data_IF_059585147946
#
_entry.id   IF_059585147946
#
_cell.length_a   1.000
_cell.length_b   1.000
_cell.length_c   1.000
_cell.angle_alpha   90.00
_cell.angle_beta   90.00
_cell.angle_gamma   90.00
#
_symmetry.space_group_name_H-M   'P 1'
#
loop_
_entity.id
_entity.type
_entity.pdbx_description
1 polymer ?
#
# COMPACT_ATOMS: atom_id res chain seq x y z
N UNK A 1 -3.11 9.14 4.00
CA UNK A 1 -1.74 9.89 3.37
C UNK A 1 -0.96 9.13 2.54
N UNK A 2 -0.48 9.90 1.33
CA UNK A 2 0.10 8.83 0.06
C UNK A 2 1.80 8.95 1.04
N UNK A 3 2.20 7.93 1.02
CA UNK A 3 3.70 7.60 1.38
C UNK A 3 4.46 7.90 0.52
N UNK A 4 4.16 8.04 -0.79
CA UNK A 4 5.31 8.36 -1.82
C UNK A 4 5.45 9.58 -2.23
N UNK A 5 4.57 10.36 -1.55
CA UNK A 5 4.69 12.33 -1.24
C UNK A 5 4.72 12.78 0.04
N UNK A 6 4.50 12.32 1.21
CA UNK A 6 4.36 12.26 2.13
C UNK A 6 5.46 12.68 2.94
N UNK A 7 5.80 14.37 3.35
CA UNK A 7 7.07 14.72 4.53
C UNK A 7 7.01 14.14 5.41
N UNK A 8 8.06 14.50 6.03
CA UNK A 8 8.83 13.91 7.30
C UNK A 8 7.63 14.28 8.46
N UNK A 9 7.46 15.15 8.70
CA UNK A 9 6.08 15.77 9.50
C UNK A 9 4.73 15.47 9.33
N UNK A 10 4.38 14.70 7.98
CA UNK A 10 3.16 14.25 8.26
C UNK A 10 2.89 12.74 8.59
N UNK A 11 4.06 11.97 7.94
CA UNK A 11 4.62 10.63 8.45
C UNK A 11 5.21 10.42 9.98
N UNK A 12 5.16 11.17 10.67
CA UNK A 12 4.81 11.51 12.03
C UNK A 12 3.95 11.59 12.87
N UNK A 13 2.85 11.96 11.93
CA UNK A 13 2.12 11.78 13.04
C UNK A 13 1.00 10.89 12.26
N UNK A 14 1.24 9.94 11.96
CA UNK A 14 0.43 8.19 11.87
C UNK A 14 0.76 7.45 12.63
N UNK A 15 -0.20 7.01 12.63
CA UNK A 15 0.30 5.97 14.17
C UNK A 15 0.95 4.65 13.79
N UNK A 16 1.57 4.33 15.20
CA UNK A 16 2.89 3.69 14.85
C UNK A 16 4.26 4.20 14.34
N UNK A 17 4.17 5.23 13.67
CA UNK A 17 5.08 6.12 13.16
C UNK A 17 5.70 6.90 14.16
N UNK A 18 7.54 7.54 14.32
CA UNK A 18 7.81 8.41 15.06
C UNK A 18 8.95 9.05 14.16
N UNK A 19 8.98 9.57 14.48
CA UNK A 19 10.89 11.09 13.48
C UNK A 19 11.76 9.61 12.96
N UNK A 20 12.16 8.77 13.95
CA UNK A 20 12.83 7.80 12.94
C UNK A 20 12.34 6.85 12.38
N UNK A 21 11.12 6.50 12.78
CA UNK A 21 11.08 5.45 11.47
C UNK A 21 10.27 6.40 10.20
N UNK A 22 9.77 7.67 10.04
CA UNK A 22 9.71 8.37 9.60
C UNK A 22 10.77 8.79 7.99
N UNK A 23 11.98 9.00 9.57
CA UNK A 23 13.27 8.71 8.73
C UNK A 23 13.72 7.75 7.63
N UNK A 24 13.55 6.63 7.95
CA UNK A 24 13.97 5.50 7.44
C UNK A 24 12.89 5.47 6.01
N UNK A 25 11.86 5.27 6.42
CA UNK A 25 10.75 5.81 5.21
C UNK A 25 11.44 6.26 4.11
N UNK A 26 11.58 7.57 4.27
CA UNK A 26 11.88 8.55 2.91
C UNK A 26 13.69 7.59 2.75
N UNK A 27 14.80 7.21 3.51
CA UNK A 27 15.54 6.69 3.03
C UNK A 27 15.36 5.90 2.34
N UNK A 28 14.09 4.59 2.82
CA UNK A 28 14.07 3.41 1.51
C UNK A 28 13.42 4.41 0.15
N UNK A 29 12.74 5.13 0.60
CA UNK A 29 12.47 5.40 -1.05
C UNK A 29 13.35 6.11 -1.92
N UNK A 30 14.30 7.17 -0.96
CA UNK A 30 15.93 7.24 -2.03
C UNK A 30 16.39 6.17 -2.16
N UNK A 31 16.10 5.12 -2.12
CA UNK A 31 17.51 4.06 -2.16
C UNK A 31 16.50 3.38 -2.96
N UNK A 32 15.41 3.02 -2.59
CA UNK A 32 14.78 1.77 -3.46
C UNK A 32 13.81 1.98 -4.60
N UNK A 33 13.46 3.83 -4.59
CA UNK A 33 12.44 3.95 -5.12
C UNK A 33 10.86 4.28 -4.28
N UNK A 34 9.90 4.66 -5.46
CA UNK A 34 8.56 5.18 -4.92
C UNK A 34 8.01 3.29 -4.35
N UNK A 35 7.39 3.64 -3.62
CA UNK A 35 6.46 2.45 -3.00
C UNK A 35 4.91 1.79 -4.42
N UNK A 36 5.35 0.95 -4.44
CA UNK A 36 4.19 0.35 -5.36
C UNK A 36 3.44 -0.06 -4.85
N UNK A 37 3.35 -1.03 -3.19
CA UNK A 37 2.39 -1.23 -2.39
C UNK A 37 2.09 -0.85 -0.86
N UNK A 38 1.55 -1.29 -0.18
CA UNK A 38 1.72 -1.42 1.30
C UNK A 38 2.45 -2.31 1.34
N UNK A 39 2.69 -3.59 1.13
CA UNK A 39 3.30 -4.54 2.00
C UNK A 39 4.99 -4.19 2.10
N UNK A 40 5.61 -3.17 0.44
CA UNK A 40 7.04 -2.71 1.07
C UNK A 40 7.51 -2.26 2.42
N UNK A 41 6.27 -1.85 3.01
CA UNK A 41 6.89 -0.93 4.51
C UNK A 41 7.61 -1.84 4.80
N UNK A 42 6.90 -2.82 5.10
CA UNK A 42 7.61 -4.17 6.06
C UNK A 42 9.24 -4.66 5.72
N UNK A 43 9.67 -4.14 4.35
CA UNK A 43 11.03 -4.01 3.89
C UNK A 43 11.88 -2.94 4.75
N UNK A 44 11.58 -1.64 5.37
CA UNK A 44 11.67 -0.71 5.63
C UNK A 44 12.38 -1.10 7.51
N UNK A 45 13.98 -0.95 7.19
CA UNK A 45 14.07 -0.98 9.04
C UNK A 45 13.52 -0.79 9.69
N UNK A 46 13.12 -1.35 10.91
CA UNK A 46 12.33 -0.76 12.25
C UNK A 46 10.91 -0.72 11.83
N UNK A 47 10.65 -1.16 10.85
CA UNK A 47 8.80 -1.96 10.77
C UNK A 47 8.55 -2.91 10.95
N UNK A 48 8.33 -3.52 11.83
CA UNK A 48 8.05 -5.40 12.05
C UNK A 48 6.63 -5.18 12.45
N UNK A 49 6.00 -6.12 12.08
CA UNK A 49 4.53 -6.65 11.75
C UNK A 49 3.44 -5.75 12.66
N UNK A 50 3.82 -5.38 13.96
CA UNK A 50 2.92 -4.63 14.83
C UNK A 50 3.47 -2.63 14.14
N UNK A 51 4.34 -2.66 14.00
CA UNK A 51 4.32 -0.88 14.03
C UNK A 51 3.24 -1.29 11.91
N UNK A 52 3.82 -2.01 11.30
CA UNK A 52 2.98 -2.55 10.04
C UNK A 52 1.35 -2.07 10.05
N UNK A 53 0.82 -3.23 11.29
CA UNK A 53 -0.49 -2.79 11.74
C UNK A 53 -0.91 -2.00 11.65
N UNK A 54 -0.38 -1.36 12.85
CA UNK A 54 -0.66 0.43 13.10
C UNK A 54 -0.57 0.95 12.19
N UNK A 55 0.15 1.24 11.43
CA UNK A 55 0.50 2.41 10.35
C UNK A 55 -0.22 1.83 8.69
N UNK A 56 -0.56 0.55 8.59
CA UNK A 56 -0.75 0.47 6.95
C UNK A 56 -2.61 1.05 6.76
N UNK A 57 -3.34 1.08 7.85
CA UNK A 57 -4.59 1.39 7.69
C UNK A 57 -4.68 3.02 7.07
N UNK A 58 -3.72 4.18 7.84
CA UNK A 58 -3.30 5.23 7.42
C UNK A 58 -2.47 5.86 6.19
N UNK A 59 -1.96 4.62 5.76
CA UNK A 59 -1.18 5.00 4.23
C UNK A 59 -2.09 4.75 3.30
N UNK A 60 -1.47 5.24 2.36
CA UNK A 60 -2.31 4.94 0.77
C UNK A 60 -1.13 4.59 0.03
N UNK A 61 -1.39 4.11 -1.25
CA UNK A 61 -0.34 4.29 -2.76
C UNK A 61 -1.32 4.38 -3.65
N UNK A 62 -0.79 5.57 -4.24
CA UNK A 62 -1.66 5.92 -5.34
C UNK A 62 -0.89 5.62 -6.48
N UNK A 63 -1.35 5.26 -7.41
CA UNK A 63 -1.09 4.87 -8.77
C UNK A 63 0.32 5.83 -9.56
N UNK A 64 -0.73 7.12 -10.02
CA UNK A 64 0.35 7.96 -10.05
C UNK A 64 1.95 8.49 -9.22
N UNK A 65 1.92 8.55 -8.21
CA UNK A 65 3.28 8.54 -7.38
C UNK A 65 4.03 7.03 -7.13
N UNK A 66 3.38 5.87 -8.03
CA UNK A 66 3.89 4.53 -7.63
C UNK A 66 4.33 4.12 -9.03
N UNK A 67 4.06 4.75 -10.01
CA UNK A 67 4.24 4.83 -11.51
C UNK A 67 5.37 5.72 -11.96
N UNK A 68 5.36 7.15 -10.89
CA UNK A 68 6.54 8.18 -11.98
C UNK A 68 7.64 7.54 -11.93
N UNK A 69 8.19 6.37 -11.35
CA UNK A 69 9.61 5.87 -11.52
C UNK A 69 9.88 5.03 -12.80
N UNK A 70 8.78 4.32 -13.42
CA UNK A 70 8.65 3.26 -14.39
C UNK A 70 8.85 3.85 -15.84
N UNK A 71 9.50 4.73 -15.81
CA UNK A 71 9.54 5.44 -17.73
C UNK A 71 10.54 5.56 -18.00
N UNK A 72 12.05 5.31 -16.81
CA UNK A 72 13.46 5.78 -17.29
C UNK A 72 14.25 4.58 -16.47
N UNK A 73 14.26 4.05 -15.53
CA UNK A 73 15.47 3.02 -15.20
C UNK A 73 15.27 1.62 -15.46
N UNK A 74 15.91 1.10 -15.99
CA UNK A 74 16.85 -0.11 -15.73
C UNK A 74 17.58 -0.03 -14.47
N UNK A 75 16.98 -0.49 -13.36
CA UNK A 75 18.01 -0.35 -11.87
C UNK A 75 17.34 -1.62 -11.30
N UNK A 76 18.74 -2.14 -10.60
CA UNK A 76 18.76 -3.50 -10.29
C UNK A 76 17.86 -3.92 -9.00
N UNK A 77 17.43 -5.54 -9.41
CA UNK A 77 16.83 -6.32 -8.32
C UNK A 77 18.04 -6.45 -7.47
N UNK A 78 17.27 -5.62 -6.55
CA UNK A 78 18.63 -5.61 -5.04
C UNK A 78 17.81 -7.15 -4.21
N UNK A 79 19.35 -8.05 -4.08
CA UNK A 79 18.58 -8.91 -3.24
C UNK A 79 18.59 -8.99 -2.09
N UNK A 80 17.59 -9.88 -1.53
CA UNK A 80 17.07 -9.46 0.15
C UNK A 80 18.64 -10.24 1.16
N UNK A 81 18.67 -10.12 2.09
CA UNK A 81 19.18 -10.47 3.32
C UNK A 81 18.54 -11.58 3.59
N UNK A 82 18.72 -12.61 3.42
CA UNK A 82 18.55 -14.37 3.80
C UNK A 82 18.10 -14.64 5.16
N UNK A 83 17.21 -13.90 5.87
CA UNK A 83 15.70 -14.57 6.62
C UNK A 83 14.81 -13.46 6.58
N UNK A 84 13.41 -13.76 6.02
CA UNK A 84 12.25 -14.02 6.37
C UNK A 84 11.59 -14.75 5.25
N UNK A 85 10.99 -15.86 5.06
CA UNK A 85 10.43 -16.53 3.85
C UNK A 85 8.94 -15.91 3.92
N UNK A 86 8.68 -14.56 3.55
CA UNK A 86 7.47 -14.25 2.95
C UNK A 86 7.60 -13.53 1.76
N UNK A 87 7.33 -14.25 0.64
CA UNK A 87 7.07 -13.47 -0.93
C UNK A 87 6.49 -12.39 -0.61
N UNK A 88 7.08 -11.10 -1.02
CA UNK A 88 6.34 -9.61 -0.79
C UNK A 88 5.71 -9.68 -2.14
N UNK A 89 4.68 -9.60 -2.65
CA UNK A 89 4.06 -9.53 -3.63
C UNK A 89 4.38 -8.09 -4.00
N UNK A 90 5.10 -7.67 -4.93
CA UNK A 90 5.65 -6.64 -5.43
C UNK A 90 4.51 -5.51 -6.40
N UNK A 91 3.85 -6.18 -6.29
CA UNK A 91 2.32 -5.65 -7.66
C UNK A 91 1.73 -4.80 -7.10
N UNK A 92 1.20 -3.80 -7.91
CA UNK A 92 -0.15 -2.73 -7.32
C UNK A 92 -1.00 -3.00 -6.84
N UNK A 93 -1.23 -3.03 -5.74
CA UNK A 93 -2.69 -3.36 -5.12
C UNK A 93 -4.16 -1.84 -5.42
N UNK A 94 -5.14 -2.45 -6.09
CA UNK A 94 -5.90 -1.13 -6.13
C UNK A 94 -6.28 -0.89 -4.57
N UNK A 95 -6.66 -1.67 -3.33
CA UNK A 95 -7.34 -1.42 -2.11
C UNK A 95 -6.00 -1.04 -1.12
N UNK A 96 -4.83 -0.98 -2.06
CA UNK A 96 -3.78 0.18 -1.15
C UNK A 96 -4.12 1.45 -1.74
N UNK A 97 -5.18 2.13 -2.41
CA UNK A 97 -5.48 3.59 -2.58
C UNK A 97 -7.04 3.75 -1.71
N UNK A 98 -7.68 2.80 -0.86
CA UNK A 98 -8.69 2.87 0.08
C UNK A 98 -8.23 2.94 1.54
N UNK A 99 -9.13 2.56 2.38
CA UNK A 99 -8.89 2.83 3.73
C UNK A 99 -9.09 1.73 4.69
N UNK A 100 -9.18 0.32 3.55
CA UNK A 100 -9.31 -0.64 3.78
C UNK A 100 -8.34 -1.08 4.66
N UNK A 101 -7.91 -1.94 5.72
CA UNK A 101 -6.77 -2.51 5.88
C UNK A 101 -6.02 -3.74 5.52
N UNK A 102 -5.10 -4.02 5.35
CA UNK A 102 -4.52 -5.08 4.76
C UNK A 102 -4.74 -6.44 5.57
N UNK A 103 -5.47 -6.46 6.64
CA UNK A 103 -6.15 -7.89 7.32
C UNK A 103 -7.42 -8.16 7.06
N UNK A 104 -7.99 -7.11 6.18
CA UNK A 104 -9.64 -6.98 6.06
C UNK A 104 -9.38 -7.37 4.79
N UNK A 105 -8.56 -7.07 3.71
CA UNK A 105 -8.16 -7.65 2.28
C UNK A 105 -9.18 -8.73 1.90
N UNK A 106 -9.08 -9.48 2.57
CA UNK A 106 -10.19 -11.30 2.07
C UNK A 106 -10.76 -11.23 2.47
N UNK A 107 -11.77 -10.38 3.30
CA UNK A 107 -12.78 -9.69 3.44
C UNK A 107 -13.51 -9.03 2.24
N UNK A 108 -13.01 -8.02 1.71
CA UNK A 108 -13.03 -7.29 0.86
C UNK A 108 -13.07 -8.06 -0.71
N UNK A 109 -11.87 -8.53 -0.88
CA UNK A 109 -11.75 -9.25 -2.21
C UNK A 109 -13.47 -10.50 -2.49
N UNK A 110 -14.01 -11.07 -0.97
CA UNK A 110 -14.71 -12.00 -0.97
C UNK A 110 -15.98 -10.89 -1.17
N UNK A 111 -16.21 -9.49 -0.57
CA UNK A 111 -17.06 -8.99 -0.84
C UNK A 111 -17.37 -9.03 -2.24
N UNK A 112 -16.30 -8.44 -2.89
CA UNK A 112 -16.38 -7.76 -4.32
C UNK A 112 -16.92 -8.73 -5.21
N UNK A 113 -16.25 -10.09 -5.37
CA UNK A 113 -16.54 -11.03 -5.90
C UNK A 113 -18.22 -11.32 -5.81
N UNK A 114 -18.66 -11.44 -4.47
CA UNK A 114 -20.45 -11.31 -4.47
C UNK A 114 -20.80 -10.34 -4.99
N UNK A 115 -20.89 -9.09 -5.38
CA UNK A 115 -21.16 -7.97 -5.55
C UNK A 115 -21.01 -8.17 -7.56
N UNK A 116 -20.32 -9.07 -7.84
CA UNK A 116 -19.79 -9.81 -9.60
C UNK A 116 -18.99 -8.13 -10.30
N UNK A 117 -18.38 -7.29 -9.04
CA UNK A 117 -17.50 -6.56 -10.74
C UNK A 117 -16.11 -6.73 -9.75
N UNK A 118 -15.42 -6.04 -11.05
CA UNK A 118 -14.27 -6.15 -11.17
C UNK A 118 -13.24 -4.97 -10.33
N UNK A 119 -12.45 -5.36 -9.52
CA UNK A 119 -11.59 -4.48 -8.49
C UNK A 119 -10.89 -3.49 -9.62
N UNK A 120 -10.53 -3.99 -10.90
CA UNK A 120 -9.69 -2.90 -11.76
C UNK A 120 -10.98 -1.43 -12.12
N UNK A 121 -12.45 -1.95 -11.42
CA UNK A 121 -13.01 -0.60 -11.62
C UNK A 121 -13.41 0.21 -10.50
N UNK A 122 -12.54 -0.09 -9.48
CA UNK A 122 -12.99 0.59 -8.17
C UNK A 122 -13.04 1.70 -8.56
N UNK A 123 -14.11 2.10 -7.89
CA UNK A 123 -14.54 3.70 -7.73
C UNK A 123 -14.93 4.34 -9.03
N UNK A 124 -15.30 3.55 -9.87
CA UNK A 124 -16.34 3.99 -11.47
C UNK A 124 -17.40 4.12 -10.45
N UNK A 125 -18.31 4.62 -11.19
CA UNK A 125 -20.11 4.79 -11.14
C UNK A 125 -20.60 3.46 -11.33
N UNK A 126 -19.56 2.85 -12.57
CA UNK A 126 -20.64 1.12 -12.64
C UNK A 126 -20.78 0.54 -11.31
N UNK A 127 -19.08 0.28 -10.93
CA UNK A 127 -18.95 -0.27 -9.49
C UNK A 127 -19.48 0.08 -8.64
N UNK A 128 -19.73 1.23 -8.11
CA UNK A 128 -20.71 1.64 -6.87
C UNK A 128 -22.28 1.57 -7.02
N UNK A 129 -22.87 1.68 -8.50
CA UNK A 129 -24.13 1.05 -8.50
C UNK A 129 -23.90 -0.21 -8.54
N UNK A 130 -23.25 -0.93 -8.66
CA UNK A 130 -23.13 -2.51 -8.24
C UNK A 130 -23.21 -2.96 -7.03
N UNK A 131 -22.44 -2.13 -6.18
CA UNK A 131 -22.42 -2.36 -5.08
C UNK A 131 -23.35 -2.24 -4.27
N UNK A 132 -24.38 -1.02 -4.38
CA UNK A 132 -25.08 -0.72 -3.95
C UNK A 132 -26.38 -1.27 -4.02
N UNK A 133 -26.35 -1.77 -5.04
CA UNK A 133 -27.68 -2.51 -5.91
C UNK A 133 -27.40 -4.00 -4.78
N UNK A 134 -26.11 -4.90 -4.75
CA UNK A 134 -26.17 -5.85 -3.93
C UNK A 134 -26.19 -5.72 -2.45
N UNK A 135 -26.30 -4.20 -1.86
CA UNK A 135 -26.23 -3.87 -0.43
C UNK A 135 -28.17 -4.18 -0.48
N UNK A 136 -28.61 -3.67 -1.09
CA UNK A 136 -31.06 -3.01 -1.20
C UNK A 136 -31.06 -4.90 -1.39
N UNK A 137 -30.46 -5.96 -1.51
CA UNK A 137 -30.54 -7.44 -1.83
C UNK A 137 -31.06 -7.93 -0.61
#
# INVERSE_FOLDING_TARGET
VDINTASLSVLRKIAGLNQSRAGKILEWRECNGQFTNRQQLRLVKGIGDKTYEQCAGFVRVVPQTAQAGSSDRQGKRQQLPKKQSTSVETDFNPLDQTWIHPESYSTAYRFIKKCGVDLKNLGTPHFIANVERTLRE
#
